data_IF_683021999321
#
_entry.id   IF_683021999321
#
_cell.length_a   1.000
_cell.length_b   1.000
_cell.length_c   1.000
_cell.angle_alpha   90.00
_cell.angle_beta   90.00
_cell.angle_gamma   90.00
#
_symmetry.space_group_name_H-M   'P 1'
#
loop_
_entity.id
_entity.type
_entity.pdbx_description
1 polymer ?
#
# COMPACT_ATOMS: atom_id res chain seq x y z
N UNK A 1 41.64 34.96 33.44
CA UNK A 1 41.18 33.60 32.69
C UNK A 1 41.49 32.57 33.35
N UNK A 2 40.07 32.09 33.10
CA UNK A 2 39.35 30.70 33.77
C UNK A 2 40.29 29.53 32.83
N UNK A 3 40.43 28.57 34.18
CA UNK A 3 41.27 27.37 33.48
C UNK A 3 40.22 26.37 32.18
N UNK A 4 40.65 27.05 30.91
CA UNK A 4 39.73 25.70 29.64
C UNK A 4 39.81 24.23 30.38
N UNK A 5 40.21 23.74 31.24
CA UNK A 5 40.68 22.00 31.41
C UNK A 5 38.72 22.03 32.25
N UNK A 6 39.12 23.13 33.41
CA UNK A 6 37.68 23.48 34.76
C UNK A 6 36.61 23.79 33.96
N UNK A 7 36.70 24.48 32.81
CA UNK A 7 35.26 24.54 32.17
C UNK A 7 34.47 23.14 31.17
N UNK A 8 35.64 22.80 30.45
CA UNK A 8 35.19 21.28 29.93
C UNK A 8 34.71 20.37 31.11
N UNK A 9 35.62 20.37 32.21
CA UNK A 9 35.42 19.70 33.00
C UNK A 9 33.50 19.92 33.81
N UNK A 10 33.40 21.10 33.60
CA UNK A 10 32.25 21.67 34.06
C UNK A 10 31.12 21.44 33.47
N UNK A 11 31.25 21.46 31.97
CA UNK A 11 30.19 21.13 30.77
C UNK A 11 30.12 19.41 30.75
N UNK A 12 31.01 18.83 30.95
CA UNK A 12 30.97 16.63 31.17
C UNK A 12 30.31 16.72 32.18
N UNK A 13 30.08 17.42 33.65
CA UNK A 13 29.86 17.39 34.56
C UNK A 13 27.95 17.49 34.46
N UNK A 14 27.92 18.92 33.80
CA UNK A 14 26.26 19.50 33.84
C UNK A 14 25.89 18.58 32.93
N UNK A 15 26.46 17.77 31.42
CA UNK A 15 26.04 16.30 30.89
C UNK A 15 25.47 15.53 31.49
N UNK A 16 26.42 15.25 32.78
CA UNK A 16 26.39 13.73 33.48
C UNK A 16 24.90 13.90 34.41
N UNK A 17 24.51 15.28 34.83
CA UNK A 17 23.50 15.67 35.44
C UNK A 17 22.75 15.48 35.18
N UNK A 18 22.43 16.42 33.93
CA UNK A 18 21.53 16.01 32.98
C UNK A 18 20.93 14.63 32.55
N UNK A 19 22.08 13.91 32.05
CA UNK A 19 21.60 11.83 31.82
C UNK A 19 21.04 11.99 33.18
N UNK A 20 21.75 11.90 34.17
CA UNK A 20 21.10 11.10 35.86
C UNK A 20 19.61 12.35 36.10
N UNK A 21 19.96 13.12 35.87
CA UNK A 21 17.78 13.91 35.90
C UNK A 21 17.36 13.18 34.82
N UNK A 22 17.21 13.17 33.94
CA UNK A 22 16.71 12.45 33.08
C UNK A 22 16.10 10.75 33.24
N UNK A 23 17.32 9.86 33.72
CA UNK A 23 16.86 8.62 33.84
C UNK A 23 16.23 8.77 35.03
N UNK A 24 16.30 9.39 36.39
CA UNK A 24 16.00 8.93 37.58
C UNK A 24 14.22 9.86 37.08
N UNK A 25 13.94 10.92 36.14
CA UNK A 25 12.60 11.39 35.62
C UNK A 25 11.79 10.07 35.48
N UNK A 26 12.53 8.96 33.82
CA UNK A 26 12.37 8.10 33.63
C UNK A 26 11.69 6.95 34.34
N UNK A 27 12.50 6.30 35.92
CA UNK A 27 11.98 5.51 36.99
C UNK A 27 11.20 6.21 37.48
N UNK A 28 10.89 6.88 37.57
CA UNK A 28 10.06 7.76 38.84
C UNK A 28 8.25 7.62 37.78
N UNK A 29 8.71 8.17 36.68
CA UNK A 29 7.54 8.54 35.65
C UNK A 29 6.82 6.94 35.21
N UNK A 30 7.75 5.69 35.80
CA UNK A 30 7.40 4.45 35.18
C UNK A 30 5.93 3.80 35.45
N UNK A 31 5.53 4.35 37.03
CA UNK A 31 3.75 3.97 36.62
C UNK A 31 3.45 4.28 36.04
N UNK A 32 3.26 5.23 36.12
CA UNK A 32 2.36 6.36 35.33
C UNK A 32 2.21 6.53 33.95
N UNK A 33 3.58 6.22 33.27
CA UNK A 33 3.39 6.10 32.05
C UNK A 33 2.72 4.43 31.54
N UNK A 34 2.81 3.48 32.58
CA UNK A 34 2.29 2.19 32.67
C UNK A 34 0.74 2.29 32.44
N UNK A 35 0.36 3.29 33.65
CA UNK A 35 -1.33 3.33 33.75
C UNK A 35 -1.84 4.13 31.92
N UNK A 36 -1.05 5.10 31.41
CA UNK A 36 -1.37 5.97 30.41
C UNK A 36 -1.31 4.56 28.83
N UNK A 37 -0.59 3.83 29.31
CA UNK A 37 -0.02 2.81 28.09
C UNK A 37 -1.09 1.72 28.11
N UNK A 38 -1.75 1.74 29.10
CA UNK A 38 -2.85 0.45 29.44
C UNK A 38 -4.03 1.08 28.79
N UNK A 39 -4.06 2.20 28.41
CA UNK A 39 -5.25 2.98 27.79
C UNK A 39 -5.04 2.86 26.22
N UNK A 40 -6.23 2.50 25.69
CA UNK A 40 -6.55 2.63 24.27
C UNK A 40 -5.67 3.54 23.58
N UNK A 41 -4.62 3.44 22.42
CA UNK A 41 -4.43 4.05 21.74
C UNK A 41 -6.00 5.51 20.92
N UNK A 42 -5.70 6.19 21.22
CA UNK A 42 -6.91 6.95 20.32
C UNK A 42 -6.35 7.83 18.99
N UNK A 43 -6.78 7.15 17.84
CA UNK A 43 -6.93 7.19 16.62
C UNK A 43 -7.88 8.42 15.80
N UNK A 44 -7.89 9.38 15.88
CA UNK A 44 -8.33 10.60 14.72
C UNK A 44 -8.62 10.07 13.57
N UNK A 45 -9.60 10.22 12.90
CA UNK A 45 -9.73 9.74 11.47
C UNK A 45 -9.28 11.19 10.92
N UNK A 46 -8.55 11.21 9.78
CA UNK A 46 -8.39 12.31 8.66
C UNK A 46 -9.06 12.98 8.27
N UNK A 47 -9.52 14.14 8.93
CA UNK A 47 -10.48 15.14 8.21
C UNK A 47 -9.89 15.53 6.72
N UNK A 48 -10.14 14.87 5.76
CA UNK A 48 -9.26 15.78 4.58
C UNK A 48 -9.97 16.99 4.29
N UNK A 49 -9.64 18.40 4.58
CA UNK A 49 -9.40 19.17 3.69
C UNK A 49 -9.48 19.21 2.76
N UNK A 50 -10.41 20.09 1.95
CA UNK A 50 -10.72 19.97 0.45
C UNK A 50 -9.35 20.41 -0.93
N UNK A 51 -7.91 20.58 -0.06
CA UNK A 51 -6.51 20.66 -0.97
C UNK A 51 -5.25 20.33 -0.40
N UNK A 52 -5.03 19.04 0.24
CA UNK A 52 -3.62 18.77 0.89
C UNK A 52 -3.71 17.06 0.45
N UNK A 53 -3.62 16.69 -0.88
CA UNK A 53 -4.20 14.93 -1.42
C UNK A 53 -3.47 15.03 -2.80
N UNK A 54 -1.93 15.52 -3.08
CA UNK A 54 -1.47 14.85 -4.19
C UNK A 54 -0.65 13.97 -4.06
N UNK A 55 -0.28 13.39 -2.84
CA UNK A 55 1.16 12.20 -2.99
C UNK A 55 0.25 10.65 -3.01
N UNK A 56 -0.36 10.29 -1.37
CA UNK A 56 -0.97 9.34 -1.06
C UNK A 56 -1.97 8.13 -1.98
N UNK A 57 -2.61 9.26 -2.40
CA UNK A 57 -3.52 8.33 -3.52
C UNK A 57 -3.29 8.08 -4.72
N UNK A 58 -2.25 8.21 -5.64
CA UNK A 58 -1.89 8.85 -7.11
C UNK A 58 -1.99 7.08 -7.53
N UNK A 59 -1.19 6.11 -6.88
CA UNK A 59 -1.31 4.87 -6.88
C UNK A 59 -2.48 4.13 -6.92
N UNK A 60 -2.88 4.17 -6.17
CA UNK A 60 -4.39 3.93 -5.56
C UNK A 60 -5.27 4.54 -6.66
N UNK A 61 -5.39 5.61 -6.78
CA UNK A 61 -6.38 6.24 -7.96
C UNK A 61 -5.61 5.95 -9.20
N UNK A 62 -4.79 5.40 -9.63
CA UNK A 62 -4.27 5.33 -11.10
C UNK A 62 -4.59 3.44 -11.17
N UNK A 63 -4.87 2.54 -10.22
CA UNK A 63 -5.19 1.35 -9.49
C UNK A 63 -6.81 1.22 -10.28
N UNK A 64 -7.42 2.18 -9.33
CA UNK A 64 -8.90 2.01 -9.25
C UNK A 64 -9.26 2.37 -10.83
N UNK A 65 -9.04 3.85 -11.31
CA UNK A 65 -9.28 4.17 -12.35
C UNK A 65 -9.09 2.36 -13.43
N UNK A 66 -7.78 1.62 -13.65
CA UNK A 66 -7.67 0.64 -14.34
C UNK A 66 -8.59 -0.30 -14.08
N UNK A 67 -8.96 -0.71 -13.08
CA UNK A 67 -10.21 -1.38 -12.49
C UNK A 67 -11.68 -0.99 -13.52
N UNK A 68 -11.73 -0.21 -12.93
CA UNK A 68 -12.90 0.46 -13.26
C UNK A 68 -13.17 0.23 -15.42
N UNK A 69 -11.81 0.46 -15.99
CA UNK A 69 -11.53 0.29 -17.56
C UNK A 69 -12.23 -1.10 -17.68
N UNK A 70 -11.43 -1.79 -17.21
CA UNK A 70 -11.31 -3.16 -17.37
C UNK A 70 -12.87 -4.00 -17.31
N UNK A 71 -13.29 -3.39 -15.82
CA UNK A 71 -14.66 -3.68 -15.49
C UNK A 71 -15.50 -3.51 -16.63
N UNK A 72 -15.56 -2.42 -16.95
CA UNK A 72 -16.89 -1.52 -17.78
C UNK A 72 -16.34 -2.37 -19.57
N UNK A 73 -15.29 -2.70 -19.74
CA UNK A 73 -14.40 -3.56 -21.10
C UNK A 73 -15.53 -5.07 -20.67
N UNK A 74 -15.11 -5.76 -19.51
CA UNK A 74 -15.42 -6.41 -19.43
C UNK A 74 -17.76 -6.90 -19.18
N UNK A 75 -17.85 -5.59 -18.98
CA UNK A 75 -19.35 -5.90 -19.30
C UNK A 75 -19.72 -5.67 -20.28
N UNK A 76 -19.22 -4.72 -21.40
CA UNK A 76 -19.46 -4.86 -23.07
C UNK A 76 -19.16 -5.92 -23.69
N UNK A 77 -17.92 -7.27 -23.77
CA UNK A 77 -17.79 -8.33 -23.94
C UNK A 77 -18.94 -9.53 -23.24
N UNK A 78 -19.51 -9.52 -22.10
CA UNK A 78 -20.32 -10.32 -21.60
C UNK A 78 -21.57 -9.87 -22.36
N UNK A 79 -22.04 -8.90 -22.40
CA UNK A 79 -23.36 -8.40 -23.05
C UNK A 79 -23.68 -8.35 -24.55
N UNK A 80 -22.34 -8.23 -24.97
CA UNK A 80 -21.99 -8.29 -26.84
C UNK A 80 -21.87 -9.81 -27.14
N UNK A 81 -21.77 -10.78 -26.35
CA UNK A 81 -21.21 -12.21 -26.79
C UNK A 81 -22.53 -12.32 -27.77
N UNK A 82 -21.59 -12.42 -29.00
CA UNK A 82 -22.70 -12.67 -30.15
C UNK A 82 -21.88 -14.35 -30.65
N UNK A 83 -22.99 -15.13 -31.61
CA UNK A 83 -22.42 -16.49 -32.06
C UNK A 83 -22.19 -15.94 -33.62
N UNK A 84 -20.95 -16.99 -33.88
CA UNK A 84 -20.33 -16.52 -35.56
C UNK A 84 -21.24 -17.51 -36.26
N UNK A 85 -21.59 -16.40 -37.22
CA UNK A 85 -22.43 -16.74 -38.53
C UNK A 85 -20.81 -17.17 -39.56
N UNK A 86 -21.49 -18.61 -39.99
CA UNK A 86 -20.78 -19.56 -40.65
C UNK A 86 -20.99 -19.56 -42.24
N UNK A 87 -22.18 -18.51 -42.51
CA UNK A 87 -23.10 -18.13 -43.64
C UNK A 87 -22.60 -17.23 -44.59
N UNK A 88 -21.85 -16.33 -44.02
CA UNK A 88 -21.01 -15.33 -44.87
C UNK A 88 -19.70 -16.10 -45.47
N UNK A 89 -19.80 -15.92 -46.48
CA UNK A 89 -19.19 -16.11 -47.57
C UNK A 89 -18.59 -14.74 -47.83
N UNK A 90 -19.27 -13.37 -47.47
CA UNK A 90 -18.86 -11.84 -47.81
C UNK A 90 -18.04 -11.33 -47.17
N UNK A 91 -17.53 -12.06 -46.01
CA UNK A 91 -16.52 -11.33 -44.59
C UNK A 91 -15.26 -11.74 -45.31
N UNK A 92 -14.08 -11.11 -45.25
CA UNK A 92 -12.69 -11.13 -45.78
C UNK A 92 -11.83 -12.02 -44.73
N UNK A 93 -12.61 -12.50 -43.22
CA UNK A 93 -11.98 -12.83 -42.63
C UNK A 93 -12.58 -14.28 -42.32
N UNK A 94 -12.29 -15.85 -42.45
CA UNK A 94 -12.90 -16.79 -42.15
C UNK A 94 -13.52 -17.04 -40.72
N UNK A 95 -14.59 -17.71 -40.27
CA UNK A 95 -15.21 -18.27 -39.34
C UNK A 95 -14.48 -18.78 -37.94
N UNK A 96 -13.21 -19.37 -38.30
CA UNK A 96 -11.86 -19.95 -37.20
C UNK A 96 -11.65 -18.74 -37.23
N UNK A 97 -11.18 -17.58 -37.90
CA UNK A 97 -10.34 -16.71 -37.62
C UNK A 97 -11.10 -15.00 -36.56
N UNK A 98 -11.91 -15.55 -37.33
CA UNK A 98 -13.19 -14.41 -36.20
C UNK A 98 -13.35 -15.35 -34.38
N UNK A 99 -13.43 -16.67 -34.34
CA UNK A 99 -13.71 -17.30 -33.28
C UNK A 99 -12.04 -17.16 -32.26
N UNK A 100 -11.31 -17.13 -32.66
CA UNK A 100 -9.89 -17.19 -32.16
C UNK A 100 -9.57 -15.72 -32.12
N UNK A 101 -10.13 -14.74 -32.42
CA UNK A 101 -9.77 -13.07 -32.51
C UNK A 101 -10.46 -12.98 -31.12
N UNK A 102 -11.92 -13.54 -30.89
CA UNK A 102 -12.64 -13.59 -29.52
C UNK A 102 -11.81 -14.07 -28.85
N UNK A 103 -11.32 -14.85 -28.62
CA UNK A 103 -10.73 -15.81 -27.77
C UNK A 103 -9.13 -15.25 -27.39
N UNK A 104 -8.51 -15.14 -28.34
CA UNK A 104 -7.75 -14.08 -27.95
C UNK A 104 -7.90 -12.49 -27.21
N UNK A 105 -8.82 -12.00 -27.32
CA UNK A 105 -9.11 -11.04 -27.01
C UNK A 105 -9.54 -11.33 -25.33
N UNK A 106 -10.12 -12.35 -25.23
CA UNK A 106 -10.86 -12.80 -23.40
C UNK A 106 -9.38 -12.94 -23.08
N UNK A 107 -8.27 -13.89 -23.63
CA UNK A 107 -6.92 -14.56 -23.09
C UNK A 107 -6.30 -12.82 -22.60
N UNK A 108 -5.89 -11.68 -23.79
CA UNK A 108 -5.63 -10.59 -23.21
C UNK A 108 -6.14 -9.99 -22.01
N UNK A 109 -7.50 -10.15 -21.97
CA UNK A 109 -8.27 -9.38 -20.64
C UNK A 109 -7.80 -10.17 -19.52
N UNK A 110 -8.22 -11.31 -19.81
CA UNK A 110 -7.73 -12.07 -18.17
C UNK A 110 -6.30 -11.70 -17.60
N UNK A 111 -5.33 -11.34 -18.86
CA UNK A 111 -3.78 -11.27 -18.46
C UNK A 111 -3.59 -10.25 -17.73
N UNK A 112 -4.49 -9.40 -18.58
CA UNK A 112 -4.37 -7.88 -17.87
C UNK A 112 -5.32 -7.56 -16.39
N UNK A 113 -6.36 -8.12 -16.19
CA UNK A 113 -6.63 -8.14 -14.56
C UNK A 113 -5.56 -9.27 -13.77
N UNK A 114 -5.43 -10.34 -14.17
CA UNK A 114 -4.32 -10.98 -13.11
C UNK A 114 -2.78 -10.13 -12.61
N UNK A 115 -2.26 -9.31 -14.09
CA UNK A 115 -1.56 -8.15 -13.77
C UNK A 115 -1.81 -7.32 -12.76
N UNK A 116 -3.11 -6.54 -13.01
CA UNK A 116 -3.85 -5.48 -12.15
C UNK A 116 -4.48 -6.06 -10.65
N UNK A 117 -4.22 -7.82 -10.29
CA UNK A 117 -4.62 -8.43 -9.13
C UNK A 117 -3.23 -8.28 -7.87
N UNK A 118 -2.32 -8.48 -9.19
CA UNK A 118 -0.74 -8.38 -8.48
C UNK A 118 -0.62 -7.21 -7.97
N UNK A 119 -0.79 -6.38 -9.18
CA UNK A 119 -0.54 -4.97 -8.50
C UNK A 119 -0.89 -4.05 -7.34
N UNK A 120 -2.46 -4.48 -7.21
CA UNK A 120 -3.67 -4.21 -6.33
C UNK A 120 -2.80 -4.42 -4.97
N UNK A 121 -2.78 -6.00 -4.76
CA UNK A 121 -1.86 -6.42 -3.61
C UNK A 121 -0.77 -5.76 -2.91
N UNK A 122 -0.07 -5.58 -4.02
CA UNK A 122 1.32 -4.98 -3.66
C UNK A 122 1.16 -3.93 -3.43
N UNK A 123 0.35 -2.90 -4.06
CA UNK A 123 -0.08 -1.47 -2.82
C UNK A 123 -0.94 -1.77 -1.70
N UNK A 124 -2.20 -2.49 -1.85
CA UNK A 124 -1.99 -2.66 -0.37
C UNK A 124 -1.51 -3.04 0.50
N UNK A 125 -0.66 -4.15 0.45
CA UNK A 125 1.03 -3.93 1.37
C UNK A 125 1.86 -3.33 1.54
N UNK A 126 1.98 -2.03 0.76
CA UNK A 126 2.85 -1.07 0.79
C UNK A 126 1.88 -0.14 1.98
N UNK A 127 0.34 0.06 1.83
CA UNK A 127 -0.39 1.18 2.48
C UNK A 127 -0.30 0.35 3.97
N UNK A 128 0.03 -0.70 3.99
CA UNK A 128 -0.06 -0.88 5.70
C UNK A 128 0.98 -1.47 6.55
N UNK A 129 1.55 -0.58 7.32
CA UNK A 129 2.30 -0.70 8.47
C UNK A 129 3.26 -2.08 8.90
N UNK A 130 3.93 -3.14 8.41
CA UNK A 130 4.06 -4.41 9.10
C UNK A 130 2.89 -5.14 8.28
N UNK A 131 2.44 -5.09 6.97
CA UNK A 131 2.27 -5.66 6.12
C UNK A 131 3.03 -6.33 5.51
N UNK A 132 4.21 -5.74 5.00
CA UNK A 132 5.46 -7.09 4.50
C UNK A 132 6.72 -7.41 5.29
N UNK A 133 7.39 -8.35 4.44
CA UNK A 133 8.57 -8.97 5.17
C UNK A 133 9.37 -8.07 5.07
N UNK A 134 10.66 -8.16 5.32
CA UNK A 134 11.85 -7.41 5.12
C UNK A 134 12.39 -7.99 4.35
N UNK A 135 12.85 -7.93 2.72
CA UNK A 135 13.94 -8.60 2.11
C UNK A 135 14.58 -7.77 1.58
N UNK A 136 15.20 -7.94 0.95
CA UNK A 136 16.45 -7.44 -0.41
C UNK A 136 15.71 -6.86 -1.83
N UNK A 137 14.90 -8.21 -2.04
CA UNK A 137 14.51 -8.90 -3.54
C UNK A 137 13.33 -8.14 -3.60
N UNK A 138 12.28 -7.68 -2.82
CA UNK A 138 11.58 -7.27 -3.74
C UNK A 138 10.15 -6.99 -2.06
N UNK A 139 9.07 -7.01 -2.79
CA UNK A 139 7.66 -6.54 -1.73
C UNK A 139 7.19 -8.00 -1.34
N UNK A 140 7.15 -8.53 -0.48
CA UNK A 140 6.35 -10.03 0.15
C UNK A 140 5.57 -9.64 0.77
N UNK A 141 3.82 -9.97 0.84
CA UNK A 141 3.02 -10.27 1.62
C UNK A 141 3.54 -10.72 3.24
N UNK A 142 3.11 -10.36 4.73
CA UNK A 142 3.55 -11.15 5.95
C UNK A 142 2.49 -11.89 6.01
N UNK A 143 2.75 -13.41 6.60
CA UNK A 143 1.74 -14.12 6.97
C UNK A 143 0.65 -13.84 7.39
N UNK A 144 1.00 -12.96 8.35
CA UNK A 144 -0.02 -12.25 9.44
C UNK A 144 -0.91 -11.38 8.63
N UNK A 145 -0.88 -10.53 7.92
CA UNK A 145 -1.35 -9.94 6.88
C UNK A 145 -2.41 -10.69 5.93
N UNK A 146 -2.06 -11.96 5.64
CA UNK A 146 -2.66 -12.84 4.55
C UNK A 146 -3.91 -13.40 5.63
N UNK A 147 -3.63 -14.09 6.77
CA UNK A 147 -4.22 -14.41 7.45
C UNK A 147 -5.82 -13.88 8.47
N UNK A 148 -5.19 -12.89 8.39
CA UNK A 148 -6.43 -11.51 9.10
C UNK A 148 -8.06 -11.97 7.81
N UNK A 149 -8.34 -11.74 7.70
CA UNK A 149 -9.62 -12.78 7.47
C UNK A 149 -10.85 -11.84 7.72
#
# INVERSE_FOLDING_TARGET
KDSPLLLQQIDALQLSIKHLKNENNRLKGVQLKMELASLAPLHVPKLSLPKDGQGDGLATQALYRKTNQLLETLYQMSANAKVVDMKQAKSARSSSARLLEQTARLLALKNSIDILRADTMREAVQQKPGASVPTDFGLFPSSSFLKVR
#
